data_IF_648377192769
#
_entry.id   IF_648377192769
#
_cell.length_a   1.000
_cell.length_b   1.000
_cell.length_c   1.000
_cell.angle_alpha   90.00
_cell.angle_beta   90.00
_cell.angle_gamma   90.00
#
_symmetry.space_group_name_H-M   'P 1'
#
loop_
_entity.id
_entity.type
_entity.pdbx_description
1 polymer ?
#
# COMPACT_ATOMS: atom_id res chain seq x y z
N UNK A 1 1.27 7.08 2.74
CA UNK A 1 1.92 7.60 1.49
C UNK A 1 1.07 8.70 0.78
N UNK A 2 1.62 9.18 -0.59
CA UNK A 2 0.35 9.89 -0.98
C UNK A 2 0.11 8.94 -2.26
N UNK A 3 -1.25 9.32 -2.13
CA UNK A 3 -2.07 9.23 -3.42
C UNK A 3 -1.36 10.11 -4.96
N UNK A 4 -1.75 9.46 -5.81
CA UNK A 4 -1.68 10.52 -7.15
C UNK A 4 -2.37 11.59 -6.75
N UNK A 5 -3.08 10.98 -6.42
CA UNK A 5 -4.30 12.42 -6.23
C UNK A 5 -3.73 13.59 -5.23
N UNK A 6 -2.70 13.34 -4.20
CA UNK A 6 -1.97 13.99 -3.40
C UNK A 6 -2.95 14.42 -2.30
N UNK A 7 -3.81 14.15 -1.72
CA UNK A 7 -4.93 14.69 -0.60
C UNK A 7 -4.96 13.52 0.09
N UNK A 8 -4.75 12.70 0.29
CA UNK A 8 -4.41 11.76 1.17
C UNK A 8 -3.86 11.19 2.15
N UNK A 9 -3.58 10.77 2.91
CA UNK A 9 -2.85 9.62 3.76
C UNK A 9 -2.97 8.16 3.45
N UNK A 10 -3.16 7.54 2.21
CA UNK A 10 -3.56 6.29 2.01
C UNK A 10 -2.75 5.85 2.33
N UNK A 11 -3.36 4.75 2.68
CA UNK A 11 -2.27 3.12 3.11
C UNK A 11 -2.35 2.19 2.21
N UNK A 12 -2.12 2.18 0.95
CA UNK A 12 -2.05 1.54 0.02
C UNK A 12 -1.37 -0.23 0.01
N UNK A 13 -1.74 -1.42 -0.38
CA UNK A 13 -1.37 -2.30 0.17
C UNK A 13 -0.38 -2.56 -0.97
N UNK A 14 0.85 -3.12 -0.81
CA UNK A 14 2.27 -3.32 -0.96
C UNK A 14 2.34 -5.25 -1.04
N UNK A 15 2.98 -5.28 -2.16
CA UNK A 15 3.38 -7.22 -2.08
C UNK A 15 5.10 -6.96 -2.24
N UNK A 16 5.67 -8.15 -1.78
CA UNK A 16 7.06 -8.10 -1.84
C UNK A 16 7.29 -9.95 -1.86
N UNK A 17 8.42 -10.04 -2.22
CA UNK A 17 8.83 -11.08 -1.70
C UNK A 17 9.42 -11.90 -1.16
N UNK A 18 9.55 -13.02 -0.17
CA UNK A 18 9.70 -13.12 1.45
C UNK A 18 11.49 -12.70 1.45
N UNK A 19 12.26 -12.46 0.56
CA UNK A 19 13.48 -11.88 0.79
C UNK A 19 13.64 -9.94 0.36
N UNK A 20 12.27 -9.23 0.37
CA UNK A 20 12.40 -7.78 0.42
C UNK A 20 12.40 -7.86 -1.24
N UNK A 21 13.02 -8.54 -2.37
CA UNK A 21 12.91 -8.57 -3.73
C UNK A 21 11.16 -7.99 -4.41
N UNK A 22 11.36 -7.50 -5.45
CA UNK A 22 10.08 -7.35 -5.85
C UNK A 22 8.76 -6.67 -5.23
N UNK A 23 9.30 -5.56 -4.43
CA UNK A 23 8.16 -4.58 -4.03
C UNK A 23 7.23 -3.94 -4.99
N UNK A 24 6.46 -4.00 -4.99
CA UNK A 24 5.25 -3.47 -5.85
C UNK A 24 4.16 -2.96 -5.33
N UNK A 25 3.13 -2.24 -5.94
CA UNK A 25 2.05 -2.19 -5.58
C UNK A 25 1.00 -3.36 -5.53
N UNK A 26 -0.05 -3.64 -4.84
CA UNK A 26 -0.69 -4.45 -4.67
C UNK A 26 -1.75 -3.92 -5.15
N UNK A 27 -2.75 -2.89 -4.51
CA UNK A 27 -4.05 -2.22 -4.42
C UNK A 27 -3.60 -1.39 -3.62
N UNK A 28 -4.80 0.45 -4.29
CA UNK A 28 -4.64 1.58 -3.97
C UNK A 28 -3.96 2.78 -4.18
N UNK A 29 -2.81 2.59 -4.23
CA UNK A 29 -1.91 3.70 -4.75
C UNK A 29 -2.63 4.66 -5.60
N UNK A 30 -3.71 4.72 -6.28
CA UNK A 30 -4.38 5.58 -7.11
C UNK A 30 -6.07 5.90 -5.94
N UNK A 31 -6.35 5.24 -5.20
CA UNK A 31 -7.78 4.97 -4.19
C UNK A 31 -7.83 6.45 -3.82
N UNK A 32 -9.03 6.93 -4.07
CA UNK A 32 -9.55 7.99 -3.15
C UNK A 32 -9.94 7.72 -1.91
N UNK A 33 -11.04 6.44 -1.71
CA UNK A 33 -11.17 5.46 -0.39
C UNK A 33 -11.55 4.10 -0.97
N UNK A 34 -11.24 3.32 -0.04
CA UNK A 34 -10.85 3.90 1.44
C UNK A 34 -9.02 3.89 1.68
N UNK A 35 -9.09 5.25 2.40
CA UNK A 35 -7.86 4.81 2.58
C UNK A 35 -6.45 4.27 3.04
N UNK A 36 -7.70 3.33 4.29
CA UNK A 36 -6.38 2.43 4.62
C UNK A 36 -7.50 0.95 4.17
N UNK A 37 -6.14 0.33 4.04
CA UNK A 37 -6.92 -1.45 3.96
C UNK A 37 -5.74 -1.94 4.89
N UNK A 38 -6.28 -3.09 6.16
CA UNK A 38 -5.91 -3.26 6.58
C UNK A 38 -6.07 -4.73 7.44
N UNK A 39 -5.00 -5.62 8.03
CA UNK A 39 -5.39 -7.15 8.72
C UNK A 39 -5.66 -7.66 7.53
N UNK A 40 -4.97 -7.71 6.19
CA UNK A 40 -5.10 -8.74 4.87
C UNK A 40 -4.65 -10.04 5.18
N UNK A 41 -5.64 -11.25 4.94
CA UNK A 41 -5.46 -12.57 4.26
C UNK A 41 -5.37 -13.02 3.31
N UNK A 42 -4.71 -13.56 2.56
CA UNK A 42 -5.02 -14.38 1.24
C UNK A 42 -6.09 -15.12 1.42
N UNK A 43 -7.23 -15.44 0.51
CA UNK A 43 -8.20 -16.21 0.33
C UNK A 43 -7.10 -17.76 -0.27
N UNK A 44 -7.55 -18.91 0.39
CA UNK A 44 -6.55 -20.14 -0.10
C UNK A 44 -7.00 -20.29 -1.35
N UNK A 45 -5.92 -20.70 -2.65
CA UNK A 45 -5.93 -21.00 -3.14
C UNK A 45 -6.36 -20.00 -4.59
N UNK A 46 -6.25 -18.86 -4.15
CA UNK A 46 -6.23 -17.87 -5.10
C UNK A 46 -5.21 -16.37 -5.37
N UNK A 47 -5.53 -15.57 -6.00
CA UNK A 47 -4.54 -14.01 -5.40
C UNK A 47 -5.08 -13.08 -4.89
N UNK A 48 -6.65 -13.46 -4.81
CA UNK A 48 -7.63 -12.56 -4.00
C UNK A 48 -7.24 -12.51 -2.67
N UNK A 49 -7.34 -11.33 -1.96
CA UNK A 49 -7.25 -11.01 -0.52
C UNK A 49 -8.65 -10.44 0.09
N UNK A 50 -8.58 -10.94 1.13
CA UNK A 50 -9.55 -10.22 1.66
C UNK A 50 -9.26 -9.39 3.33
N UNK A 51 -9.73 -8.15 3.09
CA UNK A 51 -9.24 -7.15 4.42
C UNK A 51 -10.43 -6.48 4.98
N UNK A 52 -9.87 -5.72 6.37
CA UNK A 52 -10.74 -4.58 6.35
C UNK A 52 -10.30 -3.01 6.17
N UNK A 53 -11.36 -2.27 5.65
CA UNK A 53 -11.26 -1.12 5.02
C UNK A 53 -12.02 0.24 6.31
N UNK A 54 -11.42 0.86 5.68
CA UNK A 54 -11.58 2.07 6.98
C UNK A 54 -10.71 3.34 6.60
N UNK A 55 -11.60 4.26 7.19
CA UNK A 55 -10.80 5.66 7.11
C UNK A 55 -9.60 5.73 7.64
N UNK A 56 -9.10 7.37 7.62
CA UNK A 56 -7.72 7.46 7.76
C UNK A 56 -7.85 7.77 9.58
N UNK A 57 -8.79 8.19 9.59
CA UNK A 57 -9.00 8.91 11.82
C UNK A 57 -10.49 7.57 12.30
N UNK A 58 -10.14 6.27 11.49
CA UNK A 58 -10.77 4.98 12.28
C UNK A 58 -9.91 4.33 13.16
N UNK A 59 -10.27 3.61 14.44
CA UNK A 59 -9.69 2.56 14.62
C UNK A 59 -10.02 1.63 13.87
N UNK A 60 -8.73 0.80 13.93
CA UNK A 60 -8.48 -0.42 13.16
C UNK A 60 -9.25 -1.41 12.89
N UNK A 61 -10.73 -1.18 13.44
CA UNK A 61 -11.94 -1.76 12.47
C UNK A 61 -12.98 -1.02 11.38
N UNK A 62 -13.56 -1.62 10.44
CA UNK A 62 -14.68 -1.31 9.37
C UNK A 62 -14.92 -2.46 8.86
N UNK A 63 -15.38 -2.08 7.62
CA UNK A 63 -15.88 -2.73 6.53
C UNK A 63 -15.14 -4.07 5.86
N UNK A 64 -15.59 -5.11 5.82
CA UNK A 64 -15.11 -6.27 5.11
C UNK A 64 -15.12 -6.23 3.63
N UNK A 65 -14.34 -6.20 3.13
CA UNK A 65 -14.19 -6.97 1.66
C UNK A 65 -13.04 -7.68 0.48
N UNK A 66 -13.28 -7.76 -0.38
CA UNK A 66 -12.35 -8.81 -1.34
C UNK A 66 -11.47 -7.76 -2.06
N UNK A 67 -10.35 -8.32 -2.28
CA UNK A 67 -9.76 -7.41 -3.18
C UNK A 67 -8.90 -8.60 -4.28
N UNK A 68 -9.76 -8.27 -5.24
CA UNK A 68 -9.81 -8.87 -6.82
C UNK A 68 -8.44 -8.14 -7.84
N UNK A 69 -7.37 -8.13 -8.14
CA UNK A 69 -6.22 -7.63 -8.58
C UNK A 69 -6.52 -7.84 -10.28
N UNK A 70 -6.82 -8.58 -10.40
CA UNK A 70 -7.75 -8.80 -11.79
C UNK A 70 -8.71 -8.55 -12.12
N UNK A 71 -9.43 -7.65 -11.40
CA UNK A 71 -10.93 -6.95 -11.53
C UNK A 71 -10.40 -5.45 -11.90
N UNK A 72 -9.52 -4.75 -11.24
CA UNK A 72 -8.69 -3.65 -11.15
C UNK A 72 -7.65 -3.49 -9.59
N UNK A 73 -7.34 -2.63 -9.63
CA UNK A 73 -6.66 -1.96 -8.19
C UNK A 73 -6.65 -1.17 -7.45
N UNK A 74 -7.72 0.06 -8.10
CA UNK A 74 -8.28 1.00 -7.14
C UNK A 74 -9.42 1.30 -7.04
N UNK A 75 -9.96 2.02 -6.00
CA UNK A 75 -11.28 1.93 -5.59
C UNK A 75 -12.18 0.69 -5.81
N UNK A 76 -13.49 1.07 -6.59
CA UNK A 76 -14.26 0.01 -6.27
C UNK A 76 -14.34 -1.23 -7.90
N UNK A 77 -12.94 -0.96 -8.23
CA UNK A 77 -12.92 -1.59 -9.55
C UNK A 77 -11.95 -3.29 -9.14
N UNK A 78 -11.54 -3.08 -8.46
CA UNK A 78 -10.67 -4.20 -7.78
C UNK A 78 -11.23 -4.79 -6.10
N UNK A 79 -12.41 -4.44 -5.81
CA UNK A 79 -12.94 -4.52 -4.31
C UNK A 79 -14.07 -4.68 -4.78
N UNK A 80 -14.88 -6.07 -3.77
CA UNK A 80 -16.49 -6.08 -3.61
C UNK A 80 -16.16 -6.36 -2.06
N UNK A 81 -17.10 -6.08 -1.34
CA UNK A 81 -17.37 -5.45 -0.40
C UNK A 81 -18.76 -6.79 0.23
N UNK A 82 -18.18 -7.51 1.04
CA UNK A 82 -18.74 -8.96 1.70
C UNK A 82 -19.88 -7.99 2.32
N UNK A 83 -19.05 -6.86 4.06
CA UNK A 83 -20.24 -6.30 4.08
C UNK A 83 -20.17 -4.91 4.58
N UNK A 84 -20.69 -4.14 4.29
CA UNK A 84 -22.37 -4.32 3.48
C UNK A 84 -22.32 -5.15 2.30
N UNK A 85 -23.05 -6.14 2.01
CA UNK A 85 -23.33 -7.19 1.26
C UNK A 85 -23.43 -6.19 -0.45
N UNK A 86 -22.24 -6.79 -1.06
CA UNK A 86 -22.11 -5.85 -2.86
C UNK A 86 -22.57 -4.16 -2.56
N UNK A 87 -22.29 -3.22 -1.45
CA UNK A 87 -22.70 -2.29 -2.03
C UNK A 87 -21.17 -1.70 -1.72
N UNK A 88 -20.89 -0.46 -2.52
CA UNK A 88 -19.83 0.37 -2.22
C UNK A 88 -20.52 1.38 -1.22
N UNK A 89 -19.68 1.68 -0.77
CA UNK A 89 -19.71 3.17 -0.10
C UNK A 89 -19.45 4.24 -0.47
N UNK A 90 -20.19 5.29 0.46
CA UNK A 90 -19.87 6.37 -0.36
C UNK A 90 -18.53 7.07 0.45
N UNK A 91 -17.88 8.26 -0.51
CA UNK A 91 -16.71 8.49 0.10
C UNK A 91 -16.60 9.64 1.35
N UNK A 92 -16.23 8.98 2.29
CA UNK A 92 -15.65 9.27 3.49
C UNK A 92 -14.41 9.45 3.59
N UNK A 93 -13.79 10.02 3.42
CA UNK A 93 -11.85 9.68 3.60
C UNK A 93 -11.81 9.40 5.14
N UNK A 94 -12.01 10.16 5.89
CA UNK A 94 -11.77 10.05 7.38
C UNK A 94 -12.90 9.11 7.86
N UNK A 95 -13.75 8.85 7.84
CA UNK A 95 -14.76 8.70 8.45
C UNK A 95 -15.60 7.32 7.85
N UNK A 96 -15.10 6.94 7.26
CA UNK A 96 -15.24 5.64 6.30
C UNK A 96 -15.25 4.23 6.78
N UNK A 97 -16.03 3.10 7.09
CA UNK A 97 -16.32 2.23 8.08
C UNK A 97 -16.19 2.46 9.41
N UNK A 98 -16.83 3.50 9.59
CA UNK A 98 -17.14 4.55 11.55
C UNK A 98 -18.50 3.76 11.69
N UNK A 99 -18.87 3.62 10.99
CA UNK A 99 -20.66 3.14 11.37
C UNK A 99 -21.40 2.33 11.14
N UNK A 100 -22.25 1.66 11.64
CA UNK A 100 -22.84 0.16 11.90
C UNK A 100 -22.31 -0.70 11.86
N UNK A 101 -22.42 -2.12 11.70
CA UNK A 101 -21.78 -3.28 11.66
C UNK A 101 -19.29 -2.83 11.34
N UNK A 102 -19.05 -3.63 12.28
CA UNK A 102 -17.47 -3.51 12.17
C UNK A 102 -17.07 -5.01 12.15
N UNK A 103 -16.19 -4.83 11.56
CA UNK A 103 -15.26 -5.95 11.33
C UNK A 103 -13.71 -5.49 11.47
N UNK A 104 -12.76 -7.04 12.23
CA UNK A 104 -11.74 -6.91 12.22
C UNK A 104 -11.38 -8.43 11.90
N UNK A 105 -9.81 -8.67 11.47
CA UNK A 105 -9.25 -9.56 11.71
C UNK A 105 -9.82 -10.92 11.11
N UNK A 106 -9.74 -10.55 10.05
CA UNK A 106 -10.58 -11.57 8.59
C UNK A 106 -10.08 -12.74 8.41
N UNK A 107 -10.52 -14.17 8.80
CA UNK A 107 -9.67 -15.10 8.14
C UNK A 107 -10.26 -15.67 7.61
N UNK A 108 -10.08 -15.80 6.17
CA UNK A 108 -10.94 -16.40 5.17
C UNK A 108 -10.52 -18.07 5.11
N UNK A 109 -11.34 -19.01 5.35
CA UNK A 109 -11.48 -20.34 5.00
C UNK A 109 -11.78 -20.87 3.20
N UNK A 110 -12.54 -19.84 2.46
CA UNK A 110 -12.88 -20.00 1.08
C UNK A 110 -13.12 -18.39 0.69
N UNK A 111 -13.50 -18.91 -0.24
CA UNK A 111 -14.10 -17.58 -1.25
C UNK A 111 -15.27 -17.03 -0.64
N UNK A 112 -16.16 -17.96 0.00
CA UNK A 112 -17.59 -17.98 0.34
C UNK A 112 -17.35 -18.11 1.94
N UNK A 113 -16.18 -18.40 2.54
CA UNK A 113 -16.39 -18.69 4.18
C UNK A 113 -15.24 -18.18 4.25
N UNK A 114 -15.59 -17.69 5.63
CA UNK A 114 -14.39 -16.55 6.78
C UNK A 114 -15.13 -16.71 8.19
N UNK A 115 -13.87 -16.60 8.89
CA UNK A 115 -13.95 -16.50 10.13
C UNK A 115 -13.59 -14.81 10.56
N UNK A 116 -14.67 -14.11 11.06
CA UNK A 116 -14.45 -12.96 11.66
C UNK A 116 -14.43 -12.33 12.99
N UNK A 117 -13.98 -11.24 13.35
CA UNK A 117 -14.14 -10.39 14.42
C UNK A 117 -15.10 -9.87 14.26
N UNK A 118 -16.43 -10.02 14.80
CA UNK A 118 -17.35 -8.55 14.17
C UNK A 118 -18.48 -8.38 15.83
N UNK A 119 -18.44 -7.36 15.34
CA UNK A 119 -19.67 -6.52 16.14
C UNK A 119 -20.63 -5.58 15.85
N UNK A 120 -22.13 -5.65 16.20
CA UNK A 120 -22.66 -4.76 15.40
C UNK A 120 -23.34 -3.76 15.94
N UNK A 121 -22.33 -3.34 16.87
CA UNK A 121 -22.24 -1.25 17.05
C UNK A 121 -21.32 -0.73 16.45
N UNK A 122 -21.55 -0.03 15.89
CA UNK A 122 -20.59 1.47 15.76
C UNK A 122 -19.53 1.92 16.68
N UNK A 123 -18.36 2.70 15.84
CA UNK A 123 -18.22 3.27 16.60
C UNK A 123 -18.48 4.56 17.47
N UNK A 124 -18.61 4.41 18.78
CA UNK A 124 -18.99 5.15 19.68
C UNK A 124 -17.77 5.69 20.58
N UNK A 125 -16.98 7.03 20.65
CA UNK A 125 -16.33 7.01 21.99
C UNK A 125 -16.68 7.07 23.30
N UNK A 126 -15.87 6.51 23.66
CA UNK A 126 -16.31 6.14 25.61
C UNK A 126 -17.23 4.82 25.44
N UNK A 127 -17.55 4.02 24.64
CA UNK A 127 -18.03 2.99 24.27
C UNK A 127 -16.98 1.52 24.37
N UNK A 128 -16.46 0.98 25.07
CA UNK A 128 -15.88 -0.63 24.60
C UNK A 128 -16.35 -1.02 23.74
N UNK A 129 -16.38 -1.43 22.82
CA UNK A 129 -16.25 -1.99 21.07
C UNK A 129 -16.17 -3.67 21.97
N UNK A 130 -17.12 -4.54 22.37
CA UNK A 130 -17.17 -6.60 22.30
C UNK A 130 -17.84 -6.72 21.25
N UNK A 131 -16.35 -6.95 20.27
CA UNK A 131 -15.92 -7.96 19.53
C UNK A 131 -16.19 -9.62 19.72
N UNK A 132 -17.28 -10.46 19.18
CA UNK A 132 -17.26 -12.38 18.92
C UNK A 132 -16.50 -12.67 18.26
N UNK A 133 -16.09 -13.81 17.66
CA UNK A 133 -15.84 -14.50 16.59
C UNK A 133 -17.03 -15.10 15.77
N UNK A 134 -17.29 -15.10 15.24
CA UNK A 134 -17.95 -15.66 13.81
C UNK A 134 -17.80 -16.12 12.81
N UNK A 135 -17.97 -17.01 12.10
CA UNK A 135 -18.43 -17.86 11.08
C UNK A 135 -19.08 -16.98 9.95
N UNK A 136 -18.85 -16.59 8.90
CA UNK A 136 -19.63 -15.34 8.03
C UNK A 136 -19.63 -16.29 6.44
N UNK A 137 -20.59 -16.13 5.79
CA UNK A 137 -20.51 -16.81 4.72
C UNK A 137 -20.26 -15.05 3.63
N UNK A 138 -20.32 -14.84 2.26
CA UNK A 138 -20.24 -14.25 1.28
C UNK A 138 -21.66 -13.64 1.05
N UNK A 139 -22.55 -14.21 1.71
CA UNK A 139 -24.01 -13.56 1.49
C UNK A 139 -24.39 -13.02 2.81
N UNK A 140 -23.19 -12.72 3.67
CA UNK A 140 -23.75 -11.95 4.99
C UNK A 140 -24.63 -12.55 6.07
N UNK A 141 -24.66 -13.82 5.60
CA UNK A 141 -25.17 -14.87 6.87
C UNK A 141 -23.82 -15.04 7.92
N UNK A 142 -24.12 -14.87 9.47
CA UNK A 142 -23.55 -15.04 10.13
C UNK A 142 -23.55 -15.98 11.60
N UNK A 143 -22.69 -16.28 12.14
CA UNK A 143 -23.41 -17.50 12.91
C UNK A 143 -21.91 -17.24 14.11
N UNK A 144 -22.33 -16.87 15.55
CA UNK A 144 -21.79 -17.00 16.39
C UNK A 144 -20.68 -17.92 17.30
N UNK A 145 -19.68 -17.89 17.04
CA UNK A 145 -19.04 -19.22 17.62
C UNK A 145 -18.46 -18.58 18.98
N UNK A 146 -18.03 -17.68 19.29
CA UNK A 146 -17.75 -17.72 20.65
C UNK A 146 -17.59 -16.11 20.85
N UNK A 147 -18.27 -15.54 21.85
CA UNK A 147 -17.90 -13.95 23.16
C UNK A 147 -17.35 -14.18 24.18
N UNK A 148 -16.69 -13.22 24.63
CA UNK A 148 -17.00 -13.65 26.40
C UNK A 148 -17.38 -11.84 26.83
N UNK A 149 -18.55 -11.98 28.06
CA UNK A 149 -18.90 -10.29 27.97
C UNK A 149 -17.85 -9.97 29.12
N UNK A 150 -16.67 -9.88 28.82
CA UNK A 150 -15.15 -9.01 30.10
C UNK A 150 -13.78 -8.67 29.00
N UNK A 151 -13.95 -9.39 27.50
CA UNK A 151 -13.31 -8.89 26.81
C UNK A 151 -13.45 -9.28 25.33
N UNK A 152 -13.32 -8.58 24.27
CA UNK A 152 -13.21 -8.57 23.02
C UNK A 152 -12.85 -10.17 22.30
N UNK A 153 -13.37 -10.98 21.70
CA UNK A 153 -12.72 -11.79 21.38
C UNK A 153 -12.47 -11.53 19.85
N UNK A 154 -10.74 -11.78 19.59
CA UNK A 154 -10.70 -11.79 17.92
C UNK A 154 -9.08 -12.22 17.73
N UNK A 155 -8.51 -12.13 16.64
CA UNK A 155 -8.21 -12.53 15.83
C UNK A 155 -7.84 -14.22 15.45
N UNK A 156 -9.12 -14.55 14.90
CA UNK A 156 -9.29 -16.52 14.69
C UNK A 156 -8.75 -16.56 13.68
N UNK A 157 -8.15 -18.15 13.96
CA UNK A 157 -7.18 -18.66 13.60
C UNK A 157 -7.42 -19.89 13.30
N UNK A 158 -7.77 -20.62 12.29
CA UNK A 158 -8.43 -22.28 11.96
C UNK A 158 -7.02 -23.26 12.25
N UNK A 159 -6.57 -23.73 13.17
CA UNK A 159 -5.90 -24.98 13.30
C UNK A 159 -6.15 -26.27 12.77
N UNK A 160 -5.46 -25.82 11.70
CA UNK A 160 -6.33 -27.36 10.48
C UNK A 160 -4.45 -27.47 9.56
N UNK A 161 -4.19 -29.19 9.28
CA UNK A 161 -3.33 -29.30 8.16
C UNK A 161 -3.30 -27.90 7.50
N UNK A 162 -2.59 -28.06 6.72
CA UNK A 162 -2.00 -26.66 5.90
C UNK A 162 -0.93 -27.07 4.90
N UNK A 163 -1.44 -26.69 3.35
CA UNK A 163 0.19 -26.80 2.48
C UNK A 163 0.79 -26.21 2.69
N UNK A 164 2.12 -26.79 2.78
CA UNK A 164 3.58 -25.72 2.91
C UNK A 164 3.61 -24.55 1.82
N UNK A 165 3.57 -23.37 2.41
CA UNK A 165 3.96 -22.24 0.98
C UNK A 165 5.34 -23.19 0.33
N UNK A 166 5.30 -22.18 -0.59
CA UNK A 166 6.38 -23.10 -2.11
C UNK A 166 7.34 -21.85 -1.70
N UNK A 167 8.37 -21.95 -1.41
CA UNK A 167 9.89 -21.37 -0.96
C UNK A 167 10.40 -20.95 -2.34
N UNK A 168 10.65 -19.64 -2.34
CA UNK A 168 11.45 -19.13 -3.53
C UNK A 168 12.77 -18.85 -2.86
N UNK A 169 13.58 -19.80 -3.85
CA UNK A 169 15.48 -19.11 -3.25
C UNK A 169 15.54 -17.45 -3.28
N UNK A 170 16.04 -17.01 -2.82
CA UNK A 170 16.26 -15.58 -2.41
C UNK A 170 17.28 -16.05 -3.65
N UNK A 171 17.37 -13.98 -4.21
CA UNK A 171 18.03 -13.98 -5.64
C UNK A 171 18.75 -12.61 -4.74
N UNK A 172 18.89 -12.13 -3.86
CA UNK A 172 19.92 -11.55 -3.00
C UNK A 172 21.19 -11.62 -2.72
N UNK A 173 22.00 -10.64 -3.12
CA UNK A 173 23.43 -11.00 -3.11
C UNK A 173 23.94 -10.09 -2.52
N UNK A 174 24.01 -10.15 -0.72
CA UNK A 174 24.67 -9.43 -0.02
C UNK A 174 26.05 -8.71 -0.09
N UNK A 175 26.86 -9.47 -1.16
CA UNK A 175 28.15 -9.15 -1.27
C UNK A 175 28.32 -7.72 -2.27
N UNK A 176 27.02 -7.47 -3.01
CA UNK A 176 26.88 -6.40 -3.65
C UNK A 176 26.16 -5.20 -2.55
N UNK A 177 26.50 -4.19 -3.59
CA UNK A 177 25.66 -2.84 -2.49
C UNK A 177 24.94 -2.08 -3.59
N UNK A 178 24.75 -2.52 -4.74
CA UNK A 178 24.24 -2.06 -5.90
C UNK A 178 22.98 -2.92 -6.23
N UNK A 179 21.98 -2.37 -6.66
CA UNK A 179 21.10 -2.99 -7.31
C UNK A 179 20.72 -2.03 -9.10
N UNK A 180 19.93 -2.62 -9.92
CA UNK A 180 19.81 -1.77 -11.05
C UNK A 180 17.86 -1.59 -11.50
N UNK A 181 17.54 -0.59 -11.88
CA UNK A 181 16.54 -0.22 -12.45
C UNK A 181 16.54 -0.04 -13.89
N UNK A 182 15.27 -1.04 -14.61
CA UNK A 182 15.66 -0.60 -16.16
C UNK A 182 14.19 -0.15 -16.44
N UNK A 183 13.76 0.89 -16.86
CA UNK A 183 12.50 1.71 -17.20
C UNK A 183 12.14 1.44 -19.38
N UNK A 184 11.04 0.76 -19.55
CA UNK A 184 11.13 0.31 -20.81
C UNK A 184 10.74 1.53 -21.57
N UNK A 185 9.78 2.42 -21.23
CA UNK A 185 9.38 3.72 -21.81
C UNK A 185 8.64 4.37 -20.72
N UNK A 186 9.30 5.74 -20.86
CA UNK A 186 9.13 6.57 -19.52
C UNK A 186 7.65 7.24 -20.16
N UNK A 187 7.21 7.13 -20.96
CA UNK A 187 5.72 7.86 -21.79
C UNK A 187 4.57 6.83 -21.59
N UNK A 188 4.56 5.46 -21.31
CA UNK A 188 3.80 4.58 -21.40
C UNK A 188 2.99 5.12 -19.58
N UNK A 189 1.86 4.52 -19.97
CA UNK A 189 0.54 4.82 -18.34
C UNK A 189 0.26 6.67 -18.32
N UNK A 190 0.21 7.08 -17.41
CA UNK A 190 -0.78 8.43 -17.21
C UNK A 190 0.08 9.18 -16.19
N UNK A 191 1.03 8.86 -16.12
CA UNK A 191 1.97 9.83 -15.48
C UNK A 191 2.73 10.55 -16.38
N UNK A 192 2.49 10.19 -17.37
CA UNK A 192 3.30 11.47 -18.31
C UNK A 192 2.01 11.98 -19.43
N UNK A 193 0.79 11.65 -18.72
CA UNK A 193 -0.20 12.10 -19.97
C UNK A 193 0.11 13.23 -20.84
N UNK A 194 0.02 13.68 -21.76
CA UNK A 194 -0.02 15.20 -22.77
C UNK A 194 1.63 15.67 -22.35
N UNK A 195 2.43 15.06 -22.00
CA UNK A 195 3.86 15.44 -22.17
C UNK A 195 4.30 14.29 -23.87
N UNK A 196 4.91 15.56 -24.27
CA UNK A 196 5.08 14.86 -26.08
C UNK A 196 6.14 13.82 -25.57
N UNK A 197 6.53 12.46 -26.41
CA UNK A 197 7.70 11.82 -26.29
C UNK A 197 9.11 13.01 -27.02
N UNK A 198 10.14 12.62 -26.19
CA UNK A 198 11.90 13.05 -26.28
C UNK A 198 11.50 14.47 -25.76
N UNK A 199 10.38 14.57 -24.89
CA UNK A 199 10.33 16.03 -23.79
C UNK A 199 11.54 15.88 -22.64
N UNK A 200 11.33 14.22 -21.88
CA UNK A 200 12.40 14.06 -21.00
C UNK A 200 13.92 13.46 -21.66
N UNK A 201 14.89 14.07 -21.27
CA UNK A 201 15.95 14.23 -21.36
C UNK A 201 16.69 13.13 -20.35
N UNK A 202 16.38 13.05 -19.35
CA UNK A 202 17.04 12.68 -18.02
C UNK A 202 16.19 12.31 -16.38
N UNK A 203 16.75 11.32 -15.82
CA UNK A 203 16.01 10.90 -14.81
C UNK A 203 16.90 11.08 -13.81
N UNK A 204 16.52 11.73 -12.84
CA UNK A 204 17.01 12.49 -11.30
C UNK A 204 16.84 10.99 -9.99
N UNK A 205 17.65 10.38 -10.09
CA UNK A 205 17.86 9.92 -8.74
C UNK A 205 18.07 10.49 -7.26
N UNK A 206 17.04 10.44 -6.18
CA UNK A 206 17.14 10.77 -5.17
C UNK A 206 16.85 9.47 -4.13
N UNK A 207 17.70 9.66 -3.06
CA UNK A 207 17.79 9.03 -1.69
C UNK A 207 16.93 10.37 -0.80
N UNK A 208 15.89 9.46 -0.18
CA UNK A 208 15.14 9.68 0.87
C UNK A 208 16.09 9.40 2.09
N UNK A 209 16.56 10.12 2.90
CA UNK A 209 17.37 9.93 4.00
C UNK A 209 16.35 10.31 5.21
N UNK A 210 16.39 9.75 6.41
CA UNK A 210 15.54 9.56 7.80
C UNK A 210 15.83 10.94 7.93
N UNK A 211 14.78 12.15 8.95
CA UNK A 211 14.73 13.08 9.11
C UNK A 211 16.05 13.12 10.20
N UNK A 212 16.91 13.80 10.44
CA UNK A 212 17.99 14.34 11.36
C UNK A 212 17.05 14.58 12.98
N UNK A 213 17.45 14.32 14.02
CA UNK A 213 16.79 14.82 15.59
C UNK A 213 16.05 16.49 15.64
N UNK A 214 15.21 16.58 15.81
CA UNK A 214 14.59 18.09 15.69
C UNK A 214 14.17 18.82 14.58
N UNK A 215 14.48 17.92 13.65
CA UNK A 215 13.49 18.90 12.26
C UNK A 215 12.37 18.30 12.02
N UNK A 216 11.28 18.84 11.18
CA UNK A 216 9.95 19.04 11.59
C UNK A 216 9.44 18.96 12.87
N UNK A 217 9.55 18.93 13.99
CA UNK A 217 9.46 19.15 15.23
C UNK A 217 7.89 19.77 15.30
N UNK A 218 6.34 18.98 15.56
CA UNK A 218 5.50 19.76 16.36
C UNK A 218 5.54 19.11 17.28
N UNK A 219 4.83 20.13 18.06
CA UNK A 219 4.54 19.97 19.36
C UNK A 219 5.67 20.14 20.71
N UNK A 220 6.99 20.90 20.06
CA UNK A 220 7.95 20.92 21.09
C UNK A 220 8.36 19.78 21.54
N UNK A 221 8.16 18.46 21.64
CA UNK A 221 8.34 17.03 22.51
C UNK A 221 9.02 15.71 21.25
N UNK A 222 9.19 16.25 20.26
CA UNK A 222 8.88 15.03 19.35
C UNK A 222 11.14 15.02 19.00
N UNK A 223 11.18 14.12 19.56
CA UNK A 223 12.75 13.81 19.40
C UNK A 223 12.97 12.58 18.04
N UNK A 224 13.96 13.02 16.95
CA UNK A 224 13.84 12.14 16.59
C UNK A 224 13.21 12.37 14.83
N UNK A 225 13.30 13.64 14.62
CA UNK A 225 12.46 13.63 13.43
C UNK A 225 11.01 13.73 13.20
N UNK A 226 10.70 14.17 14.64
CA UNK A 226 9.05 14.46 14.80
C UNK A 226 7.92 14.54 14.09
N UNK A 227 7.66 14.10 13.04
CA UNK A 227 6.59 14.18 12.60
C UNK A 227 5.82 14.16 13.18
N UNK A 228 4.43 14.90 12.97
CA UNK A 228 2.69 14.18 13.13
C UNK A 228 2.99 12.75 12.73
N UNK A 229 4.08 12.30 12.06
CA UNK A 229 3.85 11.12 11.43
C UNK A 229 5.24 10.57 11.81
N UNK A 230 5.29 8.94 12.45
CA UNK A 230 6.12 8.32 12.74
C UNK A 230 6.09 7.56 11.86
N UNK A 231 5.80 7.68 10.71
CA UNK A 231 5.39 7.14 9.29
C UNK A 231 7.06 7.07 8.89
N UNK A 232 7.22 6.11 7.51
CA UNK A 232 8.26 5.93 7.15
C UNK A 232 8.82 7.00 6.82
N UNK A 233 9.76 7.49 6.11
CA UNK A 233 10.28 8.07 4.79
C UNK A 233 9.20 8.32 3.68
N UNK A 234 9.14 9.66 3.55
CA UNK A 234 7.85 10.08 2.48
C UNK A 234 8.49 10.70 1.79
N UNK A 235 7.84 11.34 0.65
CA UNK A 235 8.06 11.99 -0.86
C UNK A 235 6.84 12.96 -0.68
N UNK A 236 5.89 13.70 0.02
CA UNK A 236 5.25 14.66 -0.37
C UNK A 236 4.71 15.46 0.45
N UNK A 237 4.14 16.16 1.11
CA UNK A 237 3.72 17.56 1.90
C UNK A 237 3.40 16.74 3.41
N UNK A 238 4.20 17.39 4.03
CA UNK A 238 4.15 17.29 5.17
C UNK A 238 5.42 16.19 5.20
N UNK A 239 6.25 15.76 4.92
CA UNK A 239 7.40 14.72 4.61
C UNK A 239 8.81 15.89 4.82
N UNK A 240 9.47 15.58 6.32
CA UNK A 240 10.41 16.03 6.40
C UNK A 240 11.63 15.64 6.19
N UNK A 241 11.82 15.12 5.01
CA UNK A 241 13.31 13.64 5.27
C UNK A 241 13.60 14.45 4.03
N UNK A 242 15.24 14.49 4.86
CA UNK A 242 16.15 14.99 3.87
C UNK A 242 16.07 14.38 2.45
N UNK A 243 16.38 15.20 1.08
CA UNK A 243 16.66 14.44 0.22
C UNK A 243 17.62 14.55 -0.59
N UNK A 244 18.45 13.57 -1.09
CA UNK A 244 19.92 13.47 -1.34
C UNK A 244 19.58 13.06 -2.68
N UNK A 245 20.08 14.34 -4.15
CA UNK A 245 20.66 13.96 -5.11
C UNK A 245 21.88 12.80 -5.64
N UNK A 246 21.59 12.00 -5.96
CA UNK A 246 22.58 10.67 -6.02
C UNK A 246 23.00 11.23 -7.89
N UNK A 247 22.53 11.34 -8.25
CA UNK A 247 22.70 11.78 -9.87
C UNK A 247 21.44 11.75 -11.14
N UNK A 248 22.22 11.94 -12.08
CA UNK A 248 21.42 11.51 -13.15
C UNK A 248 21.61 10.16 -14.29
N UNK A 249 20.43 9.88 -14.86
CA UNK A 249 20.50 8.84 -15.91
C UNK A 249 20.13 9.43 -17.41
N UNK A 250 20.32 9.20 -18.10
CA UNK A 250 19.82 9.81 -19.95
C UNK A 250 18.65 8.88 -19.95
N UNK A 251 17.39 9.41 -20.83
CA UNK A 251 16.67 8.70 -20.81
C UNK A 251 16.77 8.67 -22.20
N UNK A 252 16.81 7.35 -23.01
CA UNK A 252 17.03 7.28 -24.58
C UNK A 252 15.71 7.74 -25.37
N UNK A 253 16.17 7.66 -26.86
CA UNK A 253 15.22 8.26 -27.63
C UNK A 253 13.60 7.34 -27.44
N UNK A 254 13.83 6.06 -27.73
CA UNK A 254 12.72 5.37 -27.55
C UNK A 254 11.98 5.80 -25.52
N UNK A 255 12.40 6.65 -24.95
CA UNK A 255 11.95 6.42 -23.73
C UNK A 255 12.55 6.07 -22.62
N UNK A 256 13.32 4.89 -22.96
CA UNK A 256 14.27 3.73 -22.00
C UNK A 256 15.14 4.03 -21.36
N UNK A 257 15.41 3.78 -20.23
CA UNK A 257 16.49 3.91 -19.19
C UNK A 257 16.92 2.39 -18.25
N UNK A 258 18.08 2.89 -18.49
CA UNK A 258 18.86 1.67 -17.58
C UNK A 258 20.05 2.29 -16.91
N UNK A 259 19.68 1.96 -15.11
CA UNK A 259 20.80 2.23 -14.67
C UNK A 259 21.42 1.65 -12.84
N UNK A 260 22.38 1.80 -12.64
CA UNK A 260 22.66 1.42 -11.31
C UNK A 260 22.20 2.14 -10.34
N UNK A 261 21.90 1.61 -8.84
CA UNK A 261 21.85 2.21 -7.82
C UNK A 261 22.13 2.00 -6.60
N UNK A 262 22.27 2.84 -5.45
CA UNK A 262 22.38 2.00 -4.35
C UNK A 262 21.29 1.21 -3.93
N UNK A 263 22.03 -0.45 -3.24
CA UNK A 263 20.91 -1.03 -3.03
C UNK A 263 20.36 -0.54 -1.12
N UNK A 264 18.98 -0.97 -1.05
CA UNK A 264 18.78 -0.52 0.71
C UNK A 264 18.16 0.67 1.13
N UNK A 265 18.06 1.35 -0.05
CA UNK A 265 18.34 2.66 0.03
C UNK A 265 16.70 2.86 -0.31
N UNK A 266 15.22 4.03 0.00
CA UNK A 266 14.51 4.89 -0.62
C UNK A 266 14.50 5.58 -1.38
N UNK A 267 14.31 5.15 -2.75
CA UNK A 267 14.89 5.50 -4.20
C UNK A 267 13.65 6.83 -4.49
N UNK A 268 13.34 8.05 -5.22
CA UNK A 268 12.28 8.16 -6.06
C UNK A 268 13.02 8.78 -7.35
N UNK A 269 12.11 9.16 -8.23
CA UNK A 269 12.81 9.61 -9.38
C UNK A 269 12.21 10.87 -10.10
N UNK A 270 12.79 11.85 -10.66
CA UNK A 270 12.33 13.13 -11.30
C UNK A 270 12.69 13.05 -12.25
N UNK A 271 11.62 13.16 -13.82
CA UNK A 271 11.90 13.50 -15.22
C UNK A 271 12.17 14.49 -15.35
N UNK A 272 12.94 15.07 -15.83
CA UNK A 272 13.48 16.44 -16.46
C UNK A 272 13.77 16.92 -17.94
N UNK A 273 13.31 17.67 -18.50
CA UNK A 273 13.60 18.33 -19.65
C UNK A 273 15.16 18.39 -20.05
N UNK A 274 15.17 19.33 -21.16
CA UNK A 274 16.80 19.34 -21.68
C UNK A 274 17.19 20.15 -20.72
N UNK A 275 16.65 21.00 -20.41
CA UNK A 275 16.91 22.38 -19.15
C UNK A 275 17.22 22.01 -17.80
N UNK A 276 17.41 21.01 -17.49
CA UNK A 276 17.37 19.89 -16.08
C UNK A 276 15.87 20.26 -15.37
N UNK A 277 15.08 20.73 -15.87
CA UNK A 277 13.46 21.31 -15.09
C UNK A 277 13.38 20.25 -14.65
N UNK A 278 12.18 19.94 -13.80
CA UNK A 278 11.28 18.78 -13.72
C UNK A 278 10.17 18.86 -13.99
N UNK A 279 9.20 17.68 -15.11
CA UNK A 279 8.16 18.02 -15.50
C UNK A 279 7.13 17.03 -14.79
N UNK A 280 7.79 15.76 -14.32
CA UNK A 280 7.13 14.80 -13.55
C UNK A 280 8.06 14.72 -12.14
N UNK A 281 7.34 14.26 -11.19
CA UNK A 281 7.99 13.67 -9.98
C UNK A 281 7.50 12.18 -9.04
N UNK A 282 8.43 11.88 -9.18
CA UNK A 282 7.43 10.32 -8.38
C UNK A 282 6.92 10.73 -6.96
N UNK A 283 5.81 9.48 -6.73
CA UNK A 283 5.56 10.40 -5.44
C UNK A 283 5.02 9.49 -4.27
N UNK A 284 6.03 8.24 -4.52
CA UNK A 284 5.93 7.15 -3.94
C UNK A 284 7.97 6.97 -3.79
N UNK A 285 8.03 5.96 -3.54
CA UNK A 285 9.64 5.43 -3.04
C UNK A 285 9.93 3.88 -3.54
N UNK A 286 10.70 3.65 -3.99
CA UNK A 286 11.03 2.08 -3.95
C UNK A 286 12.54 1.91 -3.92
N UNK A 287 12.66 0.79 -3.15
CA UNK A 287 14.12 0.12 -2.53
C UNK A 287 14.22 -1.19 -3.25
N UNK A 288 15.20 -1.34 -3.47
CA UNK A 288 16.09 -2.24 -4.50
C UNK A 288 16.61 -3.11 -3.18
N UNK A 289 16.38 -4.45 -3.28
CA UNK A 289 17.80 -5.34 -2.43
C UNK A 289 18.78 -5.79 -3.21
N UNK A 290 19.85 -6.22 -2.51
CA UNK A 290 20.98 -5.86 -3.54
C UNK A 290 21.49 -6.80 -4.66
N UNK A 291 21.97 -6.53 -5.54
CA UNK A 291 21.73 -7.36 -6.78
C UNK A 291 20.82 -7.50 -7.48
N UNK A 292 19.46 -6.64 -7.22
CA UNK A 292 18.68 -7.01 -7.66
C UNK A 292 17.99 -6.09 -9.12
N UNK A 293 17.11 -6.97 -9.81
CA UNK A 293 16.99 -5.72 -10.88
C UNK A 293 15.41 -5.43 -11.20
N UNK A 294 14.71 -4.71 -11.11
CA UNK A 294 13.84 -4.14 -11.56
C UNK A 294 13.04 -3.89 -12.44
N UNK A 295 12.34 -3.66 -13.05
CA UNK A 295 11.65 -3.47 -14.35
C UNK A 295 10.22 -2.86 -14.06
N UNK A 296 10.14 -1.33 -14.38
CA UNK A 296 9.24 -0.64 -14.92
C UNK A 296 8.70 -0.31 -16.68
N UNK A 297 7.33 -0.75 -16.42
CA UNK A 297 7.13 -0.26 -17.97
C UNK A 297 7.13 0.94 -18.40
N UNK A 298 6.42 1.83 -17.52
CA UNK A 298 6.60 3.12 -17.69
C UNK A 298 6.16 4.43 -16.55
N UNK A 299 5.74 5.65 -16.41
CA UNK A 299 5.46 6.29 -15.43
C UNK A 299 3.85 6.19 -15.16
N UNK A 300 3.58 5.05 -14.03
CA UNK A 300 2.20 5.11 -13.33
C UNK A 300 1.71 4.08 -14.57
N UNK A 301 1.93 2.83 -14.79
CA UNK A 301 1.39 2.21 -15.82
C UNK A 301 0.21 1.17 -15.00
N UNK A 302 -0.66 1.07 -15.97
CA UNK A 302 -1.55 0.19 -15.81
C UNK A 302 -0.83 -0.89 -15.51
N UNK A 303 -0.63 -1.90 -14.43
CA UNK A 303 -0.41 -3.23 -14.34
C UNK A 303 -1.54 -4.19 -14.28
N UNK A 304 -1.80 -4.76 -15.81
CA UNK A 304 -2.30 -5.56 -15.68
C UNK A 304 -2.24 -7.07 -15.44
#
# INVERSE_FOLDING_TARGET
DYNDRGQVWAQPLFQMNPDGTGQAEYYGMNSWFPTTVAQIRQIPGTRKLMGVFMGHHTPQHGKLGIIDPEAGRDENEGVMFVAPVHKPEPERIDGYGKFTDQFQHPFPLSETEFLISYTPLGYYVGHPMEFGVYWMNADGERELLVSDTRISCNQPVLVAPRKRPFRRSSSVDYTKNEGVYYMQNIYEGNGLKGVKPGTIKQLRVVEIQFRAAGVGEVNGNDKGGGAIMSSPVGVGNAAWDVKRVLGVTEVQPDGSAFFKVPARKPLYFQALDENGRVVQTMRSWSTLQPNEVQSCVGCHEHKN
#
